data_IF_377425851363
#
_entry.id   IF_377425851363
#
_cell.length_a   1.000
_cell.length_b   1.000
_cell.length_c   1.000
_cell.angle_alpha   90.00
_cell.angle_beta   90.00
_cell.angle_gamma   90.00
#
_symmetry.space_group_name_H-M   'P 1'
#
loop_
_entity.id
_entity.type
_entity.pdbx_description
1 polymer ?
#
# COMPACT_ATOMS: atom_id res chain seq x y z
N UNK A 1 -2.92 17.11 8.67
CA UNK A 1 -4.00 16.20 8.45
C UNK A 1 -4.52 16.83 7.25
N UNK A 2 -4.57 15.97 6.38
CA UNK A 2 -4.57 16.59 4.39
C UNK A 2 -6.37 15.54 5.02
N UNK A 3 -7.21 16.54 4.57
CA UNK A 3 -8.76 16.39 4.37
C UNK A 3 -8.58 15.81 2.59
N UNK A 4 -9.08 14.96 2.63
CA UNK A 4 -9.31 13.94 1.19
C UNK A 4 -10.48 14.12 1.07
N UNK A 5 -10.83 14.39 -0.63
CA UNK A 5 -11.91 14.41 -1.30
C UNK A 5 -11.41 13.90 -2.79
N UNK A 6 -12.17 12.67 -2.88
CA UNK A 6 -12.03 11.93 -3.93
C UNK A 6 -13.40 12.06 -4.82
N UNK A 7 -13.98 13.46 -5.91
CA UNK A 7 -14.78 13.09 -6.58
C UNK A 7 -15.01 12.43 -7.35
N UNK A 8 -16.10 11.32 -7.52
CA UNK A 8 -16.03 10.56 -8.85
C UNK A 8 -17.15 11.60 -9.40
N UNK A 9 -16.75 12.54 -10.59
CA UNK A 9 -17.56 13.22 -11.00
C UNK A 9 -18.01 12.32 -12.32
N UNK A 10 -18.96 11.13 -12.69
CA UNK A 10 -18.79 10.43 -14.01
C UNK A 10 -20.48 10.47 -14.09
N UNK A 11 -21.55 11.30 -13.68
CA UNK A 11 -22.78 11.06 -14.22
C UNK A 11 -23.11 12.15 -15.60
N UNK A 12 -22.36 12.35 -15.71
CA UNK A 12 -23.07 13.62 -16.90
C UNK A 12 -22.00 13.90 -17.81
N UNK A 13 -21.32 13.02 -18.72
CA UNK A 13 -19.93 13.51 -19.65
C UNK A 13 -20.55 12.42 -20.94
N UNK A 14 -20.94 13.11 -21.91
CA UNK A 14 -21.65 12.59 -22.93
C UNK A 14 -20.54 11.64 -23.93
N UNK A 15 -18.86 11.68 -23.56
CA UNK A 15 -18.46 11.20 -24.28
C UNK A 15 -17.79 9.79 -23.68
N UNK A 16 -18.52 9.39 -22.58
CA UNK A 16 -18.63 7.86 -22.02
C UNK A 16 -17.27 7.14 -21.12
N UNK A 17 -16.12 8.46 -21.62
CA UNK A 17 -14.84 8.40 -20.68
C UNK A 17 -15.26 8.98 -19.38
N UNK A 18 -14.92 7.64 -18.22
CA UNK A 18 -14.85 8.81 -16.44
C UNK A 18 -13.39 9.03 -16.18
N UNK A 19 -13.35 10.35 -15.57
CA UNK A 19 -12.29 11.02 -15.20
C UNK A 19 -12.13 11.01 -13.89
N UNK A 20 -11.23 10.30 -13.29
CA UNK A 20 -11.53 10.34 -11.42
C UNK A 20 -10.02 11.64 -11.55
N UNK A 21 -10.18 12.68 -10.41
CA UNK A 21 -9.16 13.85 -10.15
C UNK A 21 -8.75 13.72 -9.00
N UNK A 22 -7.36 13.45 -8.57
CA UNK A 22 -6.66 13.71 -7.27
C UNK A 22 -6.21 14.78 -6.74
N UNK A 23 -6.58 15.79 -5.62
CA UNK A 23 -6.14 17.01 -5.16
C UNK A 23 -5.28 16.46 -3.70
N UNK A 24 -4.44 17.14 -3.79
CA UNK A 24 -3.47 17.38 -2.85
C UNK A 24 -3.17 18.59 -2.04
N UNK A 25 -3.50 18.88 -0.57
CA UNK A 25 -3.23 19.77 -0.09
C UNK A 25 -2.17 20.39 0.48
N UNK A 26 -0.79 21.07 0.51
CA UNK A 26 0.38 21.33 0.69
C UNK A 26 0.56 22.60 1.66
N UNK A 27 1.09 22.51 2.99
CA UNK A 27 1.70 23.57 3.68
C UNK A 27 2.58 24.77 2.83
N UNK A 28 3.58 23.75 2.35
CA UNK A 28 5.15 24.46 2.02
C UNK A 28 6.05 24.12 2.45
N UNK A 29 7.07 24.58 2.17
CA UNK A 29 8.62 23.93 3.08
C UNK A 29 8.32 24.45 4.75
N UNK A 30 7.66 25.27 4.97
CA UNK A 30 7.41 25.46 6.57
C UNK A 30 6.29 25.51 7.25
N UNK A 31 6.26 24.64 8.27
CA UNK A 31 5.11 24.36 8.82
C UNK A 31 4.69 25.72 10.48
N UNK A 32 3.67 25.96 9.96
CA UNK A 32 3.31 27.29 10.64
C UNK A 32 3.22 26.91 12.15
N UNK A 33 2.65 25.95 12.39
CA UNK A 33 2.92 25.35 14.16
C UNK A 33 2.71 23.51 13.87
N UNK A 34 3.98 23.07 14.61
CA UNK A 34 4.35 22.11 14.38
C UNK A 34 3.40 21.00 15.68
N UNK A 35 2.82 21.73 17.01
CA UNK A 35 2.67 21.05 18.27
C UNK A 35 1.07 21.05 18.29
N UNK A 36 0.42 22.03 17.59
CA UNK A 36 -1.19 22.25 17.78
C UNK A 36 -1.88 22.52 16.55
N UNK A 37 -2.81 21.91 16.05
CA UNK A 37 -3.69 22.62 14.65
C UNK A 37 -4.85 22.79 15.10
N UNK A 38 -4.95 24.56 14.88
CA UNK A 38 -6.05 25.01 15.27
C UNK A 38 -7.10 25.66 14.16
N UNK A 39 -8.35 25.70 13.69
CA UNK A 39 -8.99 25.83 12.85
C UNK A 39 -9.69 27.44 12.99
N UNK A 40 -8.91 27.90 14.04
CA UNK A 40 -9.27 29.21 14.32
C UNK A 40 -7.96 30.31 14.19
N UNK A 41 -7.15 29.35 14.00
CA UNK A 41 -5.39 30.23 13.91
C UNK A 41 -5.06 29.04 12.64
N UNK A 42 -6.05 29.66 11.54
CA UNK A 42 -5.55 28.76 9.75
C UNK A 42 -4.24 29.50 9.60
N UNK A 43 -3.38 28.02 9.27
CA UNK A 43 -2.32 28.18 8.32
C UNK A 43 -2.31 28.98 7.01
N UNK A 44 -1.62 29.16 6.08
CA UNK A 44 -1.40 30.10 5.17
C UNK A 44 -2.32 29.24 4.23
N UNK A 45 -3.13 29.88 3.39
CA UNK A 45 -3.59 28.72 2.05
C UNK A 45 -3.02 27.88 1.42
N UNK A 46 -3.32 26.74 1.84
CA UNK A 46 -2.59 25.41 1.13
C UNK A 46 -2.40 25.77 -0.34
N UNK A 47 -1.11 25.49 -0.50
CA UNK A 47 -0.82 25.14 -1.94
C UNK A 47 -1.73 23.64 -2.67
N UNK A 48 -2.57 23.87 -3.79
CA UNK A 48 -3.02 23.02 -4.29
C UNK A 48 -2.61 22.31 -5.27
N UNK A 49 -2.10 20.88 -5.67
CA UNK A 49 -1.88 19.97 -6.82
C UNK A 49 -2.95 19.20 -7.09
N UNK A 50 -3.18 19.19 -8.18
CA UNK A 50 -4.23 18.54 -8.75
C UNK A 50 -3.73 17.93 -10.37
N UNK A 51 -4.65 16.56 -10.21
CA UNK A 51 -4.07 15.98 -11.25
C UNK A 51 -5.18 14.77 -11.51
N UNK A 52 -5.63 14.52 -13.25
CA UNK A 52 -6.76 13.82 -13.40
C UNK A 52 -6.49 12.43 -13.88
N UNK A 53 -7.23 11.83 -14.05
CA UNK A 53 -6.68 10.09 -14.81
C UNK A 53 -8.22 9.60 -15.08
N UNK A 54 -7.44 8.59 -16.18
CA UNK A 54 -8.70 7.94 -16.80
C UNK A 54 -9.17 6.91 -16.46
N UNK A 55 -10.32 6.00 -16.13
CA UNK A 55 -9.99 4.33 -15.54
C UNK A 55 -10.95 4.37 -16.82
N UNK A 56 -11.13 2.86 -17.31
CA UNK A 56 -11.24 1.99 -18.71
C UNK A 56 -12.60 1.23 -18.49
N UNK A 57 -13.11 1.44 -16.82
CA UNK A 57 -14.38 0.81 -17.02
C UNK A 57 -14.97 1.85 -15.43
N UNK A 58 -16.53 1.72 -15.44
CA UNK A 58 -17.21 2.21 -14.23
C UNK A 58 -16.92 2.12 -13.30
N UNK A 59 -16.83 3.03 -12.14
CA UNK A 59 -16.72 2.88 -10.98
C UNK A 59 -18.02 3.33 -10.04
N UNK A 60 -18.47 2.26 -9.51
CA UNK A 60 -19.74 1.89 -8.65
C UNK A 60 -18.97 2.47 -7.04
N UNK A 61 -18.06 2.47 -6.13
CA UNK A 61 -17.80 2.75 -4.92
C UNK A 61 -16.51 2.84 -5.33
N UNK A 62 -15.63 3.95 -4.41
CA UNK A 62 -14.45 4.42 -3.78
C UNK A 62 -14.43 3.99 -2.55
N UNK A 63 -13.13 3.47 -2.22
CA UNK A 63 -12.65 3.40 -0.70
C UNK A 63 -11.21 3.19 -0.14
N UNK A 64 -10.74 4.11 0.98
CA UNK A 64 -8.80 3.89 0.92
C UNK A 64 -8.93 3.13 2.26
N UNK A 65 -8.00 2.02 2.38
CA UNK A 65 -7.66 1.18 3.16
C UNK A 65 -6.80 1.82 4.63
N UNK A 66 -7.75 1.40 5.64
CA UNK A 66 -7.38 1.96 6.86
C UNK A 66 -6.76 1.32 7.16
N UNK A 67 -5.53 1.61 8.19
CA UNK A 67 -5.06 0.89 9.35
C UNK A 67 -4.55 1.72 10.55
N UNK A 68 -4.38 0.71 11.98
CA UNK A 68 -4.19 1.53 13.19
C UNK A 68 -3.07 2.70 13.12
N UNK A 69 -2.38 2.22 12.72
CA UNK A 69 -0.86 3.41 12.55
C UNK A 69 -1.14 4.30 11.43
N UNK A 70 -1.32 3.92 10.10
CA UNK A 70 -1.53 3.98 9.21
C UNK A 70 0.22 4.37 8.38
N UNK A 71 1.25 3.45 8.81
CA UNK A 71 2.60 3.62 8.63
C UNK A 71 2.35 3.04 6.76
N UNK A 72 1.43 1.60 7.23
CA UNK A 72 1.33 0.80 4.94
C UNK A 72 0.96 2.02 4.43
N UNK A 73 1.50 1.13 2.98
CA UNK A 73 1.28 2.57 1.91
C UNK A 73 -0.63 2.52 1.69
N UNK A 74 -1.17 3.44 1.67
CA UNK A 74 -2.16 3.81 1.70
C UNK A 74 -3.00 3.20 0.13
N UNK A 75 -3.49 2.14 0.05
CA UNK A 75 -4.48 2.10 -1.50
C UNK A 75 -5.68 2.22 -1.49
N UNK A 76 -5.94 2.37 -2.64
CA UNK A 76 -7.04 2.30 -2.99
C UNK A 76 -8.56 1.62 -3.37
N UNK A 77 -9.51 0.97 -2.55
CA UNK A 77 -10.29 0.05 -3.37
C UNK A 77 -11.30 0.46 -4.27
N UNK A 78 -11.31 0.26 -5.72
CA UNK A 78 -11.85 0.53 -6.52
C UNK A 78 -13.05 -0.56 -6.77
N UNK A 79 -14.28 -0.28 -6.75
CA UNK A 79 -15.34 -1.22 -6.59
C UNK A 79 -16.18 -0.82 -8.31
N UNK A 80 -15.99 -1.56 -9.47
CA UNK A 80 -16.37 -1.80 -10.46
C UNK A 80 -17.98 -1.96 -10.45
N UNK A 81 -18.37 -1.68 -11.77
CA UNK A 81 -19.90 -1.51 -12.04
C UNK A 81 -20.08 -3.18 -12.41
N UNK A 82 -19.16 -3.78 -12.97
CA UNK A 82 -18.98 -5.00 -12.96
C UNK A 82 -18.89 -6.06 -11.86
N UNK A 83 -19.13 -5.65 -10.93
CA UNK A 83 -19.03 -6.36 -9.85
C UNK A 83 -17.79 -7.10 -9.32
N UNK A 84 -16.18 -6.50 -9.60
CA UNK A 84 -15.38 -6.68 -9.71
C UNK A 84 -14.34 -5.35 -8.85
N UNK A 85 -13.76 -5.86 -7.64
CA UNK A 85 -13.09 -4.83 -7.00
C UNK A 85 -11.86 -5.23 -7.00
N UNK A 86 -11.13 -4.22 -7.43
CA UNK A 86 -9.59 -3.50 -7.61
C UNK A 86 -8.80 -2.99 -6.37
N UNK A 87 -8.01 -3.50 -6.24
CA UNK A 87 -6.56 -2.92 -5.20
C UNK A 87 -5.68 -1.88 -5.81
N UNK A 88 -5.36 -0.63 -5.87
CA UNK A 88 -4.44 0.04 -6.43
C UNK A 88 -3.82 0.74 -5.69
N UNK A 89 -2.36 1.26 -5.97
CA UNK A 89 -1.30 2.07 -5.03
C UNK A 89 -1.98 3.56 -4.82
N UNK A 90 -1.80 4.20 -3.85
CA UNK A 90 -2.19 5.66 -3.75
C UNK A 90 -1.10 6.50 -4.24
N UNK A 91 0.44 5.81 -4.30
CA UNK A 91 1.17 6.09 -4.82
C UNK A 91 0.90 6.94 -6.63
N UNK A 92 0.19 6.13 -7.07
CA UNK A 92 -0.26 5.72 -8.52
C UNK A 92 -1.60 6.87 -9.20
N UNK A 93 -2.03 7.74 -7.89
CA UNK A 93 -2.81 8.48 -7.82
C UNK A 93 -2.34 9.96 -7.08
N UNK A 94 -0.56 10.15 -7.19
CA UNK A 94 -0.30 11.42 -6.36
C UNK A 94 -0.48 12.55 -7.95
N UNK A 95 -0.31 13.49 -7.08
CA UNK A 95 -0.48 14.76 -8.36
C UNK A 95 1.12 15.26 -8.49
N UNK A 96 1.82 14.82 -8.22
CA UNK A 96 3.30 15.25 -8.60
C UNK A 96 4.18 14.65 -9.59
N UNK A 97 2.97 13.82 -10.26
CA UNK A 97 3.73 12.52 -10.91
C UNK A 97 3.73 13.69 -12.35
N UNK A 98 5.36 13.96 -12.88
CA UNK A 98 5.83 14.51 -14.00
C UNK A 98 5.18 14.06 -15.37
N UNK A 99 5.00 14.36 -16.08
CA UNK A 99 5.03 14.43 -17.60
C UNK A 99 6.07 13.19 -18.57
N UNK A 100 7.33 14.32 -18.11
CA UNK A 100 8.40 13.94 -18.45
C UNK A 100 8.98 13.54 -17.14
N UNK A 101 9.91 12.60 -17.53
CA UNK A 101 10.91 11.86 -16.16
C UNK A 101 12.45 12.87 -15.47
N UNK A 102 12.50 13.95 -15.18
CA UNK A 102 13.15 14.84 -14.63
C UNK A 102 14.03 14.01 -13.77
N UNK A 103 15.64 14.24 -13.28
CA UNK A 103 16.38 13.62 -12.85
C UNK A 103 16.10 13.71 -11.33
N UNK A 104 15.46 14.90 -10.59
CA UNK A 104 15.27 15.14 -9.24
C UNK A 104 13.77 13.81 -8.87
N UNK A 105 12.95 13.70 -10.10
CA UNK A 105 11.83 13.24 -10.02
C UNK A 105 12.26 11.50 -9.64
N UNK A 106 13.30 11.28 -10.60
CA UNK A 106 14.39 9.81 -10.44
C UNK A 106 14.56 9.68 -9.46
N UNK A 107 15.38 10.63 -8.58
CA UNK A 107 15.96 10.61 -7.06
C UNK A 107 14.74 10.03 -6.11
N UNK A 108 13.68 10.61 -6.46
CA UNK A 108 12.43 10.57 -5.42
C UNK A 108 11.92 9.15 -5.83
N UNK A 109 12.38 8.40 -6.86
CA UNK A 109 10.96 7.18 -7.13
C UNK A 109 9.71 7.24 -7.71
N UNK A 110 9.82 8.70 -8.42
CA UNK A 110 7.92 9.08 -8.65
C UNK A 110 8.07 8.57 -10.09
N UNK A 111 6.83 7.89 -10.18
CA UNK A 111 7.48 7.17 -11.23
C UNK A 111 6.31 8.42 -12.20
N UNK A 112 6.76 8.52 -13.63
CA UNK A 112 6.58 9.21 -14.45
C UNK A 112 4.37 9.48 -14.75
N UNK A 113 3.91 10.24 -14.84
CA UNK A 113 2.30 10.60 -15.12
C UNK A 113 1.97 9.65 -16.45
N UNK A 114 1.15 8.72 -15.78
CA UNK A 114 0.81 8.09 -17.13
C UNK A 114 -1.12 8.41 -16.99
N UNK A 115 -1.91 8.96 -18.09
CA UNK A 115 -2.93 9.25 -17.92
C UNK A 115 -4.37 8.15 -17.86
N UNK A 116 -3.95 7.13 -18.69
CA UNK A 116 -4.56 5.52 -18.03
C UNK A 116 -4.19 4.89 -17.30
N UNK A 117 -5.06 4.82 -16.03
CA UNK A 117 -4.89 3.97 -14.90
C UNK A 117 -5.09 2.26 -15.60
N UNK A 118 -3.87 1.47 -15.90
CA UNK A 118 -4.37 0.17 -16.32
C UNK A 118 -4.96 -1.00 -14.71
N UNK A 119 -5.77 -1.54 -15.56
CA UNK A 119 -6.46 -2.33 -14.76
C UNK A 119 -6.39 -3.78 -14.74
N UNK A 120 -5.28 -4.60 -14.62
CA UNK A 120 -4.97 -5.89 -14.92
C UNK A 120 -5.96 -6.89 -13.78
N UNK A 121 -6.00 -8.00 -14.52
CA UNK A 121 -6.61 -8.91 -13.80
C UNK A 121 -5.77 -9.59 -12.37
N UNK A 122 -4.90 -9.43 -12.29
CA UNK A 122 -3.92 -9.10 -10.72
C UNK A 122 -4.31 -8.36 -9.81
N UNK A 123 -4.76 -7.03 -9.56
CA UNK A 123 -5.16 -6.55 -8.94
C UNK A 123 -6.77 -6.66 -8.30
N UNK A 124 -7.11 -7.69 -8.92
CA UNK A 124 -9.33 -7.92 -8.50
C UNK A 124 -8.55 -8.49 -7.07
N UNK A 125 -9.23 -8.29 -5.91
CA UNK A 125 -8.94 -8.94 -5.22
C UNK A 125 -10.16 -9.95 -4.40
N UNK A 126 -11.40 -9.71 -5.45
CA UNK A 126 -12.48 -10.43 -5.47
C UNK A 126 -11.78 -11.85 -6.60
N UNK A 127 -11.63 -11.85 -7.09
CA UNK A 127 -11.15 -13.21 -8.26
C UNK A 127 -12.34 -13.41 -9.09
N UNK A 128 -12.93 -14.46 -8.94
CA UNK A 128 -14.43 -15.01 -9.58
C UNK A 128 -15.16 -15.03 -8.55
N UNK A 129 -14.96 -13.71 -7.65
CA UNK A 129 -16.37 -14.10 -6.45
C UNK A 129 -16.81 -12.27 -6.59
N UNK A 130 -17.43 -11.85 -8.00
CA UNK A 130 -18.04 -11.07 -8.36
C UNK A 130 -19.31 -10.99 -7.15
N UNK A 131 -19.38 -9.10 -6.49
CA UNK A 131 -20.34 -8.42 -5.92
C UNK A 131 -21.22 -8.02 -6.93
N UNK A 132 -22.61 -8.28 -6.58
CA UNK A 132 -23.42 -8.23 -7.54
C UNK A 132 -23.74 -6.52 -7.12
N UNK A 133 -24.08 -5.62 -7.80
CA UNK A 133 -24.51 -4.13 -7.56
C UNK A 133 -23.99 -3.60 -5.98
N UNK A 134 -22.43 -3.04 -6.50
CA UNK A 134 -22.19 -3.02 -5.18
C UNK A 134 -22.71 -1.23 -4.65
N UNK A 135 -22.86 -1.43 -3.96
CA UNK A 135 -23.42 -0.23 -3.25
C UNK A 135 -22.22 1.11 -1.92
N UNK A 136 -21.57 0.11 -1.61
CA UNK A 136 -20.52 0.52 -0.89
C UNK A 136 -19.93 -0.31 -0.60
N UNK A 137 -17.99 0.28 0.67
CA UNK A 137 -17.38 -0.64 0.99
C UNK A 137 -16.94 0.07 1.86
N UNK A 138 -16.78 -1.20 3.05
CA UNK A 138 -16.18 -0.52 4.35
C UNK A 138 -14.58 -0.94 4.84
N UNK A 139 -14.21 -0.21 5.29
CA UNK A 139 -12.14 -0.61 5.89
C UNK A 139 -12.32 -0.86 6.88
N UNK A 140 -11.86 -1.92 7.76
CA UNK A 140 -11.45 -1.51 9.37
C UNK A 140 -9.90 -1.97 9.28
N UNK A 141 -9.18 -1.67 10.25
CA UNK A 141 -8.04 -2.34 10.93
C UNK A 141 -8.39 -3.34 11.37
N UNK A 142 -7.45 -4.70 10.81
CA UNK A 142 -7.19 -6.02 11.54
C UNK A 142 -6.49 -6.61 12.94
N UNK A 143 -5.84 -4.99 13.30
CA UNK A 143 -5.21 -5.40 14.93
C UNK A 143 -3.35 -5.52 14.05
N UNK A 144 -3.10 -6.09 12.90
CA UNK A 144 -2.17 -5.96 12.01
C UNK A 144 -1.87 -4.03 11.40
N UNK A 145 -1.04 -3.92 11.59
CA UNK A 145 -0.39 -3.10 10.96
C UNK A 145 -0.15 -2.89 9.01
N UNK A 146 0.14 -4.43 9.25
CA UNK A 146 0.32 -4.89 7.57
C UNK A 146 -1.29 -5.53 6.70
N UNK A 147 -1.89 -5.30 7.86
CA UNK A 147 -3.64 -6.17 7.15
C UNK A 147 -4.44 -4.87 7.17
N UNK A 148 -5.42 -4.71 6.01
CA UNK A 148 -7.19 -4.43 6.31
C UNK A 148 -8.16 -5.18 5.91
N UNK A 149 -9.26 -5.04 6.94
CA UNK A 149 -10.34 -5.72 6.57
C UNK A 149 -11.42 -4.88 5.36
N UNK A 150 -11.61 -5.36 4.49
CA UNK A 150 -12.22 -4.91 3.67
C UNK A 150 -14.04 -5.90 3.42
N UNK A 151 -14.87 -4.80 3.80
CA UNK A 151 -16.18 -5.30 3.67
C UNK A 151 -16.57 -4.74 2.19
N UNK A 152 -16.99 -5.55 1.48
CA UNK A 152 -18.13 -4.95 0.46
C UNK A 152 -19.40 -5.51 0.34
N UNK A 153 -19.96 -4.24 0.15
CA UNK A 153 -21.69 -4.78 0.32
C UNK A 153 -22.53 -4.18 -0.71
N UNK A 154 -23.65 -5.04 -1.57
CA UNK A 154 -24.93 -4.70 -2.39
C UNK A 154 -25.08 -5.17 -2.29
N UNK A 155 -25.67 -6.41 -3.00
CA UNK A 155 -26.73 -7.77 -3.43
C UNK A 155 -26.24 -8.70 -2.62
N UNK A 156 -24.85 -8.91 -2.51
CA UNK A 156 -24.10 -10.13 -1.97
C UNK A 156 -23.47 -9.12 -0.90
N UNK A 157 -22.63 -10.31 -0.09
CA UNK A 157 -21.92 -9.21 0.71
C UNK A 157 -20.13 -10.14 0.74
N UNK A 158 -19.33 -9.47 0.51
CA UNK A 158 -17.62 -10.08 -0.14
C UNK A 158 -17.08 -9.68 1.55
N UNK A 159 -16.64 -10.40 1.48
CA UNK A 159 -15.38 -9.79 2.85
C UNK A 159 -14.49 -10.71 2.76
N UNK A 160 -12.79 -9.68 2.40
CA UNK A 160 -11.58 -10.37 2.36
C UNK A 160 -10.77 -9.19 3.39
N UNK A 161 -9.54 -9.80 3.55
CA UNK A 161 -8.24 -8.93 3.67
C UNK A 161 -7.20 -8.93 3.07
N UNK A 162 -6.90 -7.00 3.23
CA UNK A 162 -6.21 -6.63 1.90
C UNK A 162 -4.63 -6.39 2.68
N UNK A 163 -3.61 -6.73 1.70
CA UNK A 163 -2.38 -6.11 2.51
C UNK A 163 -1.47 -5.14 2.25
N UNK A 164 -1.75 -3.94 1.74
CA UNK A 164 -1.14 -2.79 1.02
C UNK A 164 0.26 -2.68 0.83
N UNK A 165 1.02 -3.16 1.62
CA UNK A 165 2.77 -3.77 1.72
C UNK A 165 3.17 -4.62 1.83
N UNK A 166 1.87 -5.81 1.60
CA UNK A 166 2.74 -7.07 1.66
C UNK A 166 2.81 -6.91 3.41
N UNK A 167 2.20 -8.29 3.56
CA UNK A 167 2.38 -8.61 5.43
C UNK A 167 4.00 -8.81 5.77
N UNK A 168 4.23 -7.07 6.26
CA UNK A 168 5.65 -7.00 6.75
C UNK A 168 5.65 -7.66 8.13
N UNK A 169 4.47 -7.61 8.86
CA UNK A 169 4.25 -8.12 10.72
C UNK A 169 4.23 -9.47 10.58
N UNK A 170 4.21 -10.24 9.65
CA UNK A 170 3.78 -12.34 9.75
C UNK A 170 5.16 -12.30 8.98
N UNK A 171 5.53 -13.78 9.78
CA UNK A 171 6.06 -14.35 9.01
C UNK A 171 5.71 -14.93 7.65
N UNK A 172 6.43 -15.37 6.72
CA UNK A 172 6.04 -15.82 5.34
C UNK A 172 5.50 -17.45 5.81
N UNK A 173 4.57 -17.46 4.51
CA UNK A 173 3.82 -18.70 4.61
C UNK A 173 4.70 -19.93 4.28
N UNK A 174 5.12 -19.59 3.27
CA UNK A 174 6.29 -20.41 2.60
C UNK A 174 7.82 -20.22 3.33
N UNK A 175 7.65 -20.35 4.50
CA UNK A 175 9.30 -19.82 5.23
C UNK A 175 10.02 -21.06 5.53
N UNK A 176 10.79 -21.49 5.13
CA UNK A 176 11.34 -22.35 5.21
C UNK A 176 11.94 -22.93 6.74
N UNK A 177 11.26 -23.64 7.69
CA UNK A 177 11.75 -23.74 9.18
C UNK A 177 12.71 -24.83 8.80
N UNK A 178 12.71 -25.73 8.08
CA UNK A 178 14.01 -27.26 7.42
C UNK A 178 15.57 -27.02 7.11
N UNK A 179 15.28 -25.81 6.29
CA UNK A 179 16.95 -25.51 6.19
C UNK A 179 17.09 -24.44 7.61
N UNK A 180 16.22 -23.63 8.03
CA UNK A 180 17.29 -22.47 9.09
C UNK A 180 17.61 -24.06 10.28
N UNK A 181 16.63 -24.91 10.85
CA UNK A 181 16.83 -25.60 11.59
C UNK A 181 18.16 -26.25 11.41
N UNK A 182 18.28 -27.00 9.90
CA UNK A 182 19.33 -28.01 9.71
C UNK A 182 20.94 -27.16 9.99
N UNK A 183 20.89 -25.91 9.27
CA UNK A 183 21.63 -24.74 9.56
C UNK A 183 22.50 -24.84 10.33
N UNK A 184 21.41 -24.57 11.97
CA UNK A 184 21.83 -24.32 13.35
C UNK A 184 22.37 -25.27 14.16
N UNK A 185 21.67 -26.58 13.59
CA UNK A 185 22.39 -27.82 13.78
C UNK A 185 23.95 -28.33 13.41
N UNK A 186 24.11 -27.62 11.80
CA UNK A 186 25.04 -28.24 11.74
C UNK A 186 26.22 -27.20 12.10
N UNK A 187 25.82 -25.75 12.33
CA UNK A 187 26.83 -24.94 12.72
C UNK A 187 26.98 -24.99 14.37
N UNK A 188 26.06 -25.50 15.53
CA UNK A 188 26.81 -25.93 16.59
C UNK A 188 27.22 -26.71 16.67
N UNK A 189 26.92 -27.91 15.99
CA UNK A 189 27.99 -29.39 16.17
C UNK A 189 28.88 -29.11 15.74
N UNK A 190 29.70 -28.35 14.61
CA UNK A 190 30.95 -28.19 14.23
C UNK A 190 31.26 -26.85 14.69
N UNK A 191 30.92 -26.33 15.53
CA UNK A 191 31.49 -25.25 16.54
C UNK A 191 32.35 -26.21 17.35
N UNK A 192 31.16 -27.05 18.13
CA UNK A 192 31.22 -28.02 19.17
C UNK A 192 33.06 -28.70 19.04
N UNK A 193 32.82 -29.24 17.81
CA UNK A 193 34.02 -30.06 17.33
C UNK A 193 35.49 -29.34 17.09
N UNK A 194 35.26 -27.87 16.44
CA UNK A 194 36.15 -27.22 16.15
C UNK A 194 37.05 -26.60 17.54
N UNK A 195 36.13 -26.64 18.63
CA UNK A 195 36.57 -25.66 19.94
C UNK A 195 37.19 -27.42 20.47
N UNK A 196 36.77 -28.65 20.59
CA UNK A 196 37.20 -29.43 21.00
C UNK A 196 39.16 -29.71 20.23
N UNK A 197 38.98 -29.52 18.89
CA UNK A 197 40.25 -29.55 18.38
C UNK A 197 41.24 -28.77 18.45
N UNK A 198 40.64 -27.46 18.88
CA UNK A 198 41.24 -26.12 19.23
C UNK A 198 42.13 -26.36 20.33
N UNK A 199 41.04 -26.85 21.33
CA UNK A 199 41.65 -26.38 23.09
C UNK A 199 42.74 -27.57 22.73
N UNK A 200 42.95 -29.14 21.92
CA UNK A 200 44.07 -30.29 22.11
C UNK A 200 45.26 -29.55 21.32
N UNK A 201 44.66 -28.84 20.00
CA UNK A 201 45.97 -28.38 18.97
C UNK A 201 46.86 -26.90 20.32
N UNK A 202 46.09 -26.54 20.95
CA UNK A 202 46.96 -25.09 21.63
C UNK A 202 47.78 -26.34 22.95
N UNK A 203 47.08 -27.08 23.72
CA UNK A 203 47.72 -28.27 24.73
C UNK A 203 49.43 -28.85 23.90
N UNK A 204 48.74 -29.44 22.77
CA UNK A 204 49.75 -29.93 21.83
C UNK A 204 51.27 -28.57 21.61
N UNK A 205 50.62 -27.49 21.49
CA UNK A 205 51.86 -26.37 20.89
C UNK A 205 52.33 -25.85 22.82
N UNK A 206 51.38 -26.11 23.45
CA UNK A 206 52.27 -25.44 25.47
C UNK A 206 52.98 -26.66 25.55
N UNK A 207 53.45 -27.83 24.91
CA UNK A 207 53.83 -28.99 25.67
C UNK A 207 55.23 -28.94 24.63
N UNK A 208 55.13 -28.01 23.79
CA UNK A 208 56.51 -28.19 22.77
C UNK A 208 57.50 -27.27 23.05
#
# INVERSE_FOLDING_TARGET
>A
MSNYSLDAEGRNNPSGVLVNSSIELYEGKTQTNSTVWSSLDAPPLPMVERQSYILPMAVAALKETITEKGITSKHILIGLTTGAVAEMSWALLDPRRPVTSPEKAREEGIVPYMPELPLPHEILINYNQTVAHIRGMHTAPSGLESTCLVLVHGLDLFVTRVSPSKTFDLLKEDFDYFLITVVLVVLTTTSFVVKQLASKKIVKQAWK
#
